data_IF_074491623416
#
_entry.id   IF_074491623416
#
_cell.length_a   1.000
_cell.length_b   1.000
_cell.length_c   1.000
_cell.angle_alpha   90.00
_cell.angle_beta   90.00
_cell.angle_gamma   90.00
#
_symmetry.space_group_name_H-M   'P 1'
#
loop_
_entity.id
_entity.type
_entity.pdbx_description
1 polymer ?
#
# COMPACT_ATOMS: atom_id res chain seq x y z
N UNK A 1 -61.16 -13.14 16.66
CA UNK A 1 -60.30 -13.25 15.13
C UNK A 1 -61.25 -13.55 13.85
N UNK A 2 -61.12 -12.93 12.84
CA UNK A 2 -59.71 -13.36 12.04
C UNK A 2 -58.85 -12.18 11.58
N UNK A 3 -57.82 -11.61 11.53
CA UNK A 3 -56.76 -11.81 11.20
C UNK A 3 -56.22 -12.62 9.93
N UNK A 4 -56.87 -12.46 8.63
CA UNK A 4 -56.17 -12.89 7.29
C UNK A 4 -54.67 -13.30 7.23
N UNK A 5 -54.33 -14.62 6.69
CA UNK A 5 -52.92 -15.12 6.83
C UNK A 5 -51.67 -14.47 5.98
N UNK A 6 -50.86 -14.53 6.26
CA UNK A 6 -49.59 -14.20 5.57
C UNK A 6 -49.49 -14.51 3.97
N UNK A 7 -48.42 -14.10 3.60
CA UNK A 7 -47.64 -15.38 2.53
C UNK A 7 -46.16 -15.08 2.51
N UNK A 8 -45.85 -16.47 2.75
CA UNK A 8 -44.40 -16.77 3.33
C UNK A 8 -44.19 -16.77 1.40
N UNK A 9 -43.32 -16.23 1.11
CA UNK A 9 -42.40 -16.35 -0.12
C UNK A 9 -41.26 -16.70 0.56
N UNK A 10 -40.77 -18.07 -0.20
CA UNK A 10 -39.97 -19.00 0.33
C UNK A 10 -38.70 -18.56 -0.33
N UNK A 11 -37.42 -18.64 -0.28
CA UNK A 11 -35.81 -18.09 -0.73
C UNK A 11 -36.11 -19.20 -1.13
N UNK A 12 -35.21 -19.16 -2.51
CA UNK A 12 -34.94 -20.44 -3.27
C UNK A 12 -32.86 -19.84 -3.14
N UNK A 13 -32.43 -20.88 -2.43
CA UNK A 13 -31.09 -20.70 -2.09
C UNK A 13 -30.20 -21.54 -3.79
N UNK A 14 -29.15 -21.03 -3.55
CA UNK A 14 -28.17 -21.47 -4.45
C UNK A 14 -28.45 -21.08 -6.27
N UNK A 15 -27.43 -19.99 -6.63
CA UNK A 15 -26.74 -20.02 -8.17
C UNK A 15 -25.95 -19.70 -7.69
N UNK A 16 -24.58 -19.81 -7.83
CA UNK A 16 -23.37 -19.23 -8.22
C UNK A 16 -23.40 -18.90 -9.66
N UNK A 17 -23.50 -16.94 -9.14
CA UNK A 17 -23.66 -16.15 -9.75
C UNK A 17 -21.90 -16.04 -10.32
N UNK A 18 -20.97 -16.88 -11.39
CA UNK A 18 -20.48 -16.50 -11.88
C UNK A 18 -20.19 -14.95 -12.63
N UNK A 19 -19.56 -13.89 -12.23
CA UNK A 19 -19.71 -12.62 -12.46
C UNK A 19 -18.56 -12.51 -14.06
N UNK A 20 -19.10 -12.83 -14.83
CA UNK A 20 -18.46 -12.45 -16.24
C UNK A 20 -19.12 -11.09 -16.39
N UNK A 21 -18.14 -10.22 -15.37
CA UNK A 21 -17.90 -8.85 -15.90
C UNK A 21 -17.52 -8.89 -17.07
N UNK A 22 -18.28 -7.92 -18.62
CA UNK A 22 -18.27 -7.67 -19.44
C UNK A 22 -17.05 -6.81 -19.44
N UNK A 23 -15.88 -6.88 -19.78
CA UNK A 23 -14.62 -6.15 -19.77
C UNK A 23 -15.00 -5.21 -21.33
N UNK A 24 -16.33 -3.95 -21.42
CA UNK A 24 -16.14 -3.26 -21.79
C UNK A 24 -15.42 -2.28 -22.17
N UNK A 25 -14.48 -1.89 -23.15
CA UNK A 25 -13.77 -0.62 -23.51
C UNK A 25 -14.25 0.33 -23.13
N UNK A 26 -13.70 1.35 -22.05
CA UNK A 26 -13.49 2.87 -22.48
C UNK A 26 -11.81 3.39 -22.03
N UNK A 27 -11.07 2.63 -22.79
CA UNK A 27 -9.85 3.20 -23.26
C UNK A 27 -9.81 4.92 -22.90
N UNK A 28 -10.07 5.53 -21.99
CA UNK A 28 -9.86 6.84 -21.67
C UNK A 28 -8.63 7.25 -20.81
N UNK A 29 -7.65 7.27 -22.00
CA UNK A 29 -6.29 7.86 -22.00
C UNK A 29 -5.95 8.54 -20.73
N UNK A 30 -4.69 7.99 -19.68
CA UNK A 30 -4.66 8.94 -19.09
C UNK A 30 -3.79 9.98 -19.63
N UNK A 31 -3.71 11.07 -19.56
CA UNK A 31 -3.63 12.15 -20.34
C UNK A 31 -1.65 12.06 -21.02
N UNK A 32 -1.17 11.51 -22.23
CA UNK A 32 0.53 11.85 -22.72
C UNK A 32 0.85 12.38 -22.61
N UNK A 33 1.80 12.59 -20.89
CA UNK A 33 2.74 13.33 -20.90
C UNK A 33 4.10 12.64 -21.45
N UNK A 34 4.33 13.15 -23.11
CA UNK A 34 5.32 12.76 -23.59
C UNK A 34 6.48 13.55 -23.09
N UNK A 35 7.12 12.47 -22.70
CA UNK A 35 9.00 12.56 -22.05
C UNK A 35 9.22 12.06 -20.77
N UNK A 36 8.21 10.77 -20.78
CA UNK A 36 8.76 10.85 -19.44
C UNK A 36 8.85 8.44 -19.16
N UNK A 37 9.35 7.95 -20.35
CA UNK A 37 9.64 6.58 -20.61
C UNK A 37 10.79 6.50 -20.15
N UNK A 38 12.09 6.96 -20.02
CA UNK A 38 12.87 6.93 -19.76
C UNK A 38 13.56 6.86 -18.01
N UNK A 39 12.17 7.07 -17.41
CA UNK A 39 13.04 6.92 -15.86
C UNK A 39 12.61 5.12 -15.22
N UNK A 40 11.88 4.97 -16.13
CA UNK A 40 10.78 3.46 -15.95
C UNK A 40 12.38 2.62 -15.80
N UNK A 41 13.17 2.71 -17.06
CA UNK A 41 14.15 1.78 -17.29
C UNK A 41 15.04 1.57 -16.13
N UNK A 42 15.42 2.36 -14.89
CA UNK A 42 16.13 2.66 -13.92
C UNK A 42 15.29 1.92 -12.57
N UNK A 43 14.23 1.53 -12.44
CA UNK A 43 12.87 0.86 -11.71
C UNK A 43 13.79 -0.87 -11.56
N UNK A 44 13.85 -1.44 -12.90
CA UNK A 44 14.60 -2.62 -13.12
C UNK A 44 15.63 -2.99 -11.95
N UNK A 45 16.85 -1.99 -11.37
CA UNK A 45 17.63 -2.49 -10.35
C UNK A 45 17.26 -3.39 -9.62
N UNK A 46 16.06 -3.10 -8.88
CA UNK A 46 15.64 -4.22 -7.55
C UNK A 46 15.14 -5.73 -8.55
N UNK A 47 14.77 -5.91 -9.36
CA UNK A 47 14.29 -6.94 -10.32
C UNK A 47 15.53 -7.91 -10.99
N UNK A 48 16.34 -7.12 -11.11
CA UNK A 48 17.86 -7.49 -11.78
C UNK A 48 18.02 -8.50 -10.31
N UNK A 49 18.25 -7.78 -9.40
CA UNK A 49 19.05 -8.77 -7.88
C UNK A 49 17.75 -9.29 -7.69
N UNK A 50 16.87 -10.05 -8.41
CA UNK A 50 16.08 -11.10 -8.33
C UNK A 50 16.13 -12.11 -9.74
N UNK A 51 17.17 -11.79 -10.86
CA UNK A 51 17.59 -12.54 -11.58
C UNK A 51 18.54 -13.85 -10.94
N UNK A 52 17.66 -15.09 -10.80
CA UNK A 52 18.17 -15.50 -9.74
C UNK A 52 19.48 -17.06 -10.46
N UNK A 53 20.34 -17.10 -10.03
CA UNK A 53 21.20 -18.71 -10.51
C UNK A 53 19.89 -19.86 -10.20
N UNK A 54 20.49 -21.10 -10.16
CA UNK A 54 20.42 -22.39 -9.99
C UNK A 54 19.76 -22.52 -8.34
N UNK A 55 18.55 -22.01 -8.10
CA UNK A 55 18.44 -22.11 -6.15
C UNK A 55 18.69 -23.52 -5.66
N UNK A 56 18.52 -24.66 -6.40
CA UNK A 56 18.43 -25.79 -6.11
C UNK A 56 19.96 -25.95 -5.90
N UNK A 57 20.91 -25.52 -6.09
CA UNK A 57 22.65 -25.81 -6.18
C UNK A 57 23.05 -25.02 -4.70
N UNK A 58 21.85 -24.13 -4.37
CA UNK A 58 22.58 -23.05 -3.25
C UNK A 58 22.54 -23.97 -1.68
N UNK A 59 23.70 -23.88 -0.85
CA UNK A 59 23.72 -24.17 -0.06
C UNK A 59 22.61 -23.44 1.00
N UNK A 60 22.32 -23.94 2.12
CA UNK A 60 21.50 -23.33 3.65
C UNK A 60 21.80 -21.99 3.63
N UNK A 61 22.92 -22.02 3.86
CA UNK A 61 23.42 -20.39 4.01
C UNK A 61 23.29 -19.12 2.59
N UNK A 62 23.52 -19.56 1.68
CA UNK A 62 23.28 -18.81 0.40
C UNK A 62 21.80 -18.68 0.22
N UNK A 63 20.61 -19.73 0.83
CA UNK A 63 19.69 -19.52 0.51
C UNK A 63 18.64 -18.87 1.69
N UNK A 64 19.44 -18.43 2.49
CA UNK A 64 19.08 -17.34 3.62
C UNK A 64 19.47 -16.13 3.45
N UNK A 65 20.53 -15.86 2.57
CA UNK A 65 21.20 -14.56 2.30
C UNK A 65 20.03 -13.90 1.05
N UNK A 66 19.67 -14.98 -0.07
CA UNK A 66 18.94 -14.97 -1.29
C UNK A 66 17.58 -14.82 -0.81
N UNK A 67 17.00 -15.51 0.51
CA UNK A 67 15.72 -14.98 0.76
C UNK A 67 15.68 -13.51 1.63
N UNK A 68 16.23 -13.45 2.47
CA UNK A 68 16.79 -11.85 3.03
C UNK A 68 17.06 -10.68 1.91
N UNK A 69 17.55 -10.56 0.83
CA UNK A 69 17.80 -9.91 -0.24
C UNK A 69 16.59 -9.82 -1.03
N UNK A 70 15.84 -10.78 -1.04
CA UNK A 70 14.32 -11.16 -1.74
C UNK A 70 13.63 -10.25 -0.76
N UNK A 71 13.24 -10.30 0.46
CA UNK A 71 12.79 -9.72 1.21
C UNK A 71 12.79 -7.97 1.42
N UNK A 72 14.27 -7.86 1.24
CA UNK A 72 14.93 -6.18 1.32
C UNK A 72 14.13 -5.57 0.22
N UNK A 73 13.89 -6.35 -1.22
CA UNK A 73 13.58 -6.04 -2.19
C UNK A 73 12.19 -5.66 -2.19
N UNK A 74 11.26 -6.70 -1.45
CA UNK A 74 9.96 -6.59 -1.24
C UNK A 74 9.41 -5.39 -0.51
N UNK A 75 10.47 -5.35 0.44
CA UNK A 75 9.82 -3.86 1.70
C UNK A 75 10.64 -2.55 0.83
N UNK A 76 11.04 -2.33 -0.02
CA UNK A 76 11.82 -1.21 -0.61
C UNK A 76 10.55 -1.20 -1.75
N UNK A 77 10.31 -1.79 -2.34
CA UNK A 77 9.08 -1.91 -2.99
C UNK A 77 7.85 -1.55 -2.59
N UNK A 78 7.57 -1.86 -1.38
CA UNK A 78 6.17 -1.41 -0.54
C UNK A 78 6.63 0.09 -0.29
N UNK A 79 7.88 0.47 0.09
CA UNK A 79 7.35 1.65 0.19
C UNK A 79 7.81 2.86 -0.52
N UNK A 80 8.33 2.25 -2.04
CA UNK A 80 7.82 2.66 -2.93
C UNK A 80 6.47 3.05 -3.86
N UNK A 81 5.66 1.90 -3.13
CA UNK A 81 4.44 2.38 -3.34
C UNK A 81 3.61 3.24 -2.83
N UNK A 82 4.04 3.19 -1.23
CA UNK A 82 3.33 4.22 -0.41
C UNK A 82 3.90 5.63 -0.92
N UNK A 83 5.13 6.06 -1.83
CA UNK A 83 5.24 7.30 -2.09
C UNK A 83 4.38 7.90 -3.39
N UNK A 84 4.12 6.74 -4.59
CA UNK A 84 3.11 7.17 -5.20
C UNK A 84 1.51 7.59 -4.65
N UNK A 85 1.24 5.90 -3.81
CA UNK A 85 0.01 6.71 -3.41
C UNK A 85 -0.21 8.15 -2.73
N UNK A 86 1.37 8.42 -2.07
CA UNK A 86 0.95 9.70 -1.38
C UNK A 86 1.10 10.88 -2.18
N UNK A 87 1.40 10.62 -3.71
CA UNK A 87 2.09 12.08 -4.60
C UNK A 87 0.00 11.71 -5.09
N UNK A 88 -0.24 10.71 -5.43
CA UNK A 88 -1.51 10.65 -5.87
C UNK A 88 -2.82 11.82 -4.58
N UNK A 89 -2.58 11.09 -2.99
CA UNK A 89 -3.69 11.61 -2.29
C UNK A 89 -3.47 13.57 -2.39
N UNK A 90 -1.61 13.81 -2.51
CA UNK A 90 -1.39 14.80 -2.90
C UNK A 90 -2.28 15.94 -3.98
N UNK A 91 -2.00 14.98 -4.99
CA UNK A 91 -2.72 15.80 -6.04
C UNK A 91 -4.39 15.68 -6.07
N UNK A 92 -5.10 15.20 -5.30
CA UNK A 92 -6.80 14.38 -5.57
C UNK A 92 -6.66 13.69 -6.56
N UNK A 93 -5.82 13.17 -7.74
CA UNK A 93 -6.43 12.43 -8.88
C UNK A 93 -6.11 10.86 -8.37
N UNK A 94 -7.58 10.33 -8.70
CA UNK A 94 -8.19 9.01 -8.42
C UNK A 94 -7.96 8.18 -9.59
N UNK A 95 -7.20 8.63 -10.72
CA UNK A 95 -6.94 7.70 -12.12
C UNK A 95 -8.47 7.17 -12.39
N UNK A 96 -9.67 8.10 -12.60
CA UNK A 96 -10.71 7.92 -13.01
C UNK A 96 -11.54 6.97 -11.84
N UNK A 97 -11.53 6.73 -11.00
CA UNK A 97 -12.15 5.75 -10.34
C UNK A 97 -12.74 6.59 -8.82
N UNK A 98 -14.22 6.13 -8.57
CA UNK A 98 -14.56 6.49 -7.19
C UNK A 98 -13.78 7.23 -6.03
N UNK A 99 -12.67 6.29 -5.67
CA UNK A 99 -11.62 7.13 -5.09
C UNK A 99 -10.23 6.37 -5.29
N UNK A 100 -9.06 6.92 -4.66
CA UNK A 100 -8.07 6.08 -4.81
C UNK A 100 -7.86 4.60 -4.56
N UNK A 101 -8.57 4.63 -2.97
CA UNK A 101 -8.39 3.16 -2.34
C UNK A 101 -9.72 2.20 -3.36
N UNK A 102 -10.22 2.78 -4.53
CA UNK A 102 -10.83 1.81 -5.23
C UNK A 102 -9.93 1.55 -6.62
N UNK A 103 -9.07 2.48 -7.19
CA UNK A 103 -8.15 2.42 -7.44
C UNK A 103 -7.27 1.82 -7.31
N UNK A 104 -6.84 1.61 -5.74
CA UNK A 104 -5.17 0.32 -5.18
C UNK A 104 -5.81 -0.84 -5.15
N UNK A 105 -7.24 -0.64 -4.96
CA UNK A 105 -7.83 -2.09 -5.02
C UNK A 105 -8.05 -2.94 -6.41
N UNK A 106 -8.49 -2.07 -7.35
CA UNK A 106 -9.06 -3.15 -8.54
C UNK A 106 -7.60 -3.21 -9.33
N UNK A 107 -6.97 -1.96 -9.41
CA UNK A 107 -5.88 -1.94 -10.65
C UNK A 107 -4.61 -2.34 -10.19
N UNK A 108 -4.46 -2.02 -8.74
CA UNK A 108 -2.95 -3.04 -8.04
C UNK A 108 -2.99 -4.60 -7.84
N UNK A 109 -4.74 -4.87 -7.97
CA UNK A 109 -5.34 -6.32 -7.68
C UNK A 109 -4.93 -6.73 -6.41
N UNK A 110 -5.26 -5.91 -4.87
CA UNK A 110 -5.01 -6.04 -3.48
C UNK A 110 -6.22 -6.17 -2.69
N UNK A 111 -6.10 -6.61 -1.56
CA UNK A 111 -7.37 -6.87 -1.19
C UNK A 111 -8.18 -5.63 -0.55
N UNK A 112 -8.97 -5.28 -0.48
CA UNK A 112 -9.94 -3.81 -0.36
C UNK A 112 -9.16 -3.09 1.19
N UNK A 113 -8.81 -4.61 2.38
CA UNK A 113 -8.30 -4.26 3.23
C UNK A 113 -6.77 -3.81 3.32
N UNK A 114 -5.98 -4.27 2.48
CA UNK A 114 -5.07 -3.51 1.83
C UNK A 114 -4.97 -2.39 1.07
N UNK A 115 -5.60 -2.23 0.71
CA UNK A 115 -5.61 -1.07 -0.25
C UNK A 115 -5.73 0.10 0.49
N UNK A 116 -6.61 -0.28 1.88
CA UNK A 116 -7.34 1.13 2.69
C UNK A 116 -5.85 1.14 3.94
N UNK A 117 -5.11 -0.02 4.45
CA UNK A 117 -3.84 0.03 5.22
C UNK A 117 -2.90 1.12 4.41
N UNK A 118 -2.54 0.98 2.65
CA UNK A 118 -1.72 1.19 2.29
C UNK A 118 -1.87 3.07 2.22
N UNK A 119 -3.15 3.66 2.14
CA UNK A 119 -3.83 4.64 1.87
C UNK A 119 -3.46 5.09 3.15
N UNK A 120 -3.77 4.83 4.75
CA UNK A 120 -3.65 5.31 6.18
C UNK A 120 -2.05 5.17 5.64
N UNK A 121 -1.32 4.11 5.77
CA UNK A 121 0.41 4.38 5.53
C UNK A 121 1.18 5.40 5.01
N UNK A 122 0.22 5.57 3.53
CA UNK A 122 0.91 6.54 2.93
C UNK A 122 0.97 8.08 3.69
N UNK A 123 -0.34 8.23 3.87
CA UNK A 123 -0.44 9.57 4.80
C UNK A 123 0.02 9.19 6.20
N UNK A 124 1.03 8.99 6.83
CA UNK A 124 1.25 8.81 8.10
C UNK A 124 2.53 8.52 8.18
N UNK A 125 3.39 7.94 6.66
CA UNK A 125 4.67 8.01 7.12
C UNK A 125 5.50 8.79 6.02
N UNK A 126 4.39 9.34 4.70
CA UNK A 126 5.12 9.66 3.51
C UNK A 126 4.90 11.32 3.66
N UNK A 127 5.99 12.02 3.97
CA UNK A 127 5.82 13.69 4.43
C UNK A 127 5.49 14.21 2.77
N UNK A 128 4.85 15.57 2.82
CA UNK A 128 4.15 16.08 1.55
C UNK A 128 4.37 17.29 1.19
N UNK A 129 4.58 17.64 0.23
CA UNK A 129 4.65 19.41 -0.11
C UNK A 129 3.62 20.12 -0.47
N UNK A 130 3.37 21.24 0.03
CA UNK A 130 2.68 22.67 0.14
C UNK A 130 2.84 22.89 -1.33
N UNK A 131 1.94 23.79 -2.12
CA UNK A 131 1.84 24.40 -3.03
C UNK A 131 2.72 25.46 -2.95
N UNK A 132 3.26 25.77 -1.95
CA UNK A 132 4.84 26.66 -1.94
C UNK A 132 5.92 26.02 -1.96
N UNK A 133 6.13 24.59 -2.10
CA UNK A 133 6.81 23.36 -2.30
C UNK A 133 8.15 23.80 -0.68
N UNK A 134 7.36 23.94 0.06
CA UNK A 134 7.51 23.90 1.98
C UNK A 134 7.30 21.91 1.73
N UNK A 135 8.27 21.49 2.31
CA UNK A 135 8.22 20.01 2.59
C UNK A 135 7.45 20.10 4.72
N UNK A 136 6.50 19.16 4.48
CA UNK A 136 5.75 19.41 5.02
C UNK A 136 6.23 17.58 5.94
N UNK A 137 6.80 17.57 7.16
CA UNK A 137 6.81 16.32 8.00
C UNK A 137 5.88 15.08 8.13
N UNK A 138 6.49 13.98 7.46
CA UNK A 138 5.09 13.09 8.11
C UNK A 138 5.01 12.80 9.07
N UNK A 139 3.77 12.68 9.92
CA UNK A 139 3.58 12.38 11.33
C UNK A 139 4.63 11.15 12.13
N UNK A 140 4.88 10.34 11.19
CA UNK A 140 5.62 9.41 11.94
C UNK A 140 7.15 9.24 10.89
N UNK A 141 7.80 10.43 10.55
CA UNK A 141 8.85 10.64 10.33
C UNK A 141 10.00 9.48 9.83
N UNK A 142 10.57 8.84 11.11
CA UNK A 142 11.21 7.60 11.37
C UNK A 142 11.22 6.30 10.79
N UNK A 143 10.05 6.37 11.18
CA UNK A 143 8.59 5.12 10.21
C UNK A 143 9.11 5.22 8.95
N UNK A 144 8.79 6.13 8.25
CA UNK A 144 8.60 6.45 6.62
C UNK A 144 10.02 6.37 5.96
N UNK A 145 11.20 7.46 6.68
CA UNK A 145 12.30 6.91 6.75
C UNK A 145 12.88 5.16 6.35
N UNK A 146 12.70 4.34 7.41
CA UNK A 146 12.96 3.02 7.44
C UNK A 146 12.53 2.12 6.23
N UNK A 147 10.97 2.75 6.20
CA UNK A 147 9.94 2.05 4.66
C UNK A 147 10.75 2.36 3.46
N UNK A 148 11.18 3.20 3.12
CA UNK A 148 11.36 3.79 1.88
C UNK A 148 12.85 3.22 1.86
N UNK A 149 13.70 2.88 3.31
CA UNK A 149 15.50 2.20 3.18
C UNK A 149 15.05 0.66 2.75
N UNK A 150 13.97 0.34 3.19
CA UNK A 150 13.48 -1.06 2.82
C UNK A 150 13.33 -1.64 4.48
N UNK A 151 14.44 -0.97 5.61
CA UNK A 151 14.48 -1.81 6.52
C UNK A 151 13.13 -2.23 7.42
N UNK A 152 11.74 -1.78 7.20
CA UNK A 152 10.62 -2.30 7.86
C UNK A 152 9.94 -3.15 6.65
N UNK A 153 9.53 -4.28 6.93
CA UNK A 153 8.42 -5.13 6.22
C UNK A 153 7.20 -4.24 6.81
N UNK A 154 6.34 -4.32 5.79
CA UNK A 154 4.76 -4.10 5.96
C UNK A 154 4.00 -4.56 7.69
N UNK A 155 4.24 -5.41 7.59
CA UNK A 155 4.08 -6.14 9.05
C UNK A 155 4.27 -5.35 10.51
N UNK A 156 5.60 -5.24 10.27
CA UNK A 156 6.27 -4.10 11.17
C UNK A 156 5.59 -2.61 11.19
N UNK A 157 5.45 -1.93 10.26
CA UNK A 157 4.44 -0.92 10.14
C UNK A 157 3.29 -1.03 10.58
N UNK A 158 2.60 -1.94 10.19
CA UNK A 158 1.80 -2.30 11.36
C UNK A 158 1.37 -2.02 12.42
N UNK A 159 2.55 -2.80 13.06
CA UNK A 159 3.04 -2.69 14.56
C UNK A 159 3.09 -1.37 15.12
N UNK A 160 4.03 -0.96 14.55
CA UNK A 160 4.48 0.28 14.68
C UNK A 160 3.20 1.51 14.80
N UNK A 161 2.39 1.51 13.48
CA UNK A 161 1.24 2.28 13.29
C UNK A 161 0.59 2.18 14.18
N UNK A 162 -0.05 0.71 14.88
CA UNK A 162 -1.31 0.58 15.90
C UNK A 162 -0.53 0.84 17.13
N UNK A 163 0.32 0.80 17.29
CA UNK A 163 1.38 1.11 18.50
C UNK A 163 1.46 2.38 19.26
N UNK A 164 1.46 3.19 18.40
CA UNK A 164 1.17 4.34 18.04
C UNK A 164 0.10 5.17 17.96
N UNK A 165 -1.09 4.43 17.01
CA UNK A 165 -2.50 5.45 17.25
C UNK A 165 -3.06 4.27 18.80
N UNK A 166 -2.70 3.83 19.25
CA UNK A 166 -3.26 3.27 20.34
C UNK A 166 -2.71 4.44 21.85
N UNK A 167 -1.77 4.74 21.43
CA UNK A 167 -1.38 6.12 22.59
C UNK A 167 -2.88 7.17 23.04
N UNK A 168 -2.84 7.24 24.22
CA UNK A 168 -3.90 8.27 24.74
C UNK A 168 -3.80 9.57 23.76
N UNK A 169 -4.97 10.34 23.83
CA UNK A 169 -5.57 11.34 23.30
C UNK A 169 -4.49 12.38 24.42
N UNK A 170 -3.49 13.46 23.80
CA UNK A 170 -3.02 14.22 24.62
C UNK A 170 -1.68 13.54 24.89
N UNK A 171 -1.72 12.64 24.59
CA UNK A 171 0.08 12.42 24.91
C UNK A 171 1.08 13.17 24.16
N UNK A 172 1.73 13.99 24.90
CA UNK A 172 3.06 14.84 24.81
C UNK A 172 3.68 14.21 23.29
N UNK A 173 3.79 15.17 22.24
CA UNK A 173 4.57 14.97 20.79
C UNK A 173 5.70 14.63 20.74
N UNK A 174 6.86 14.96 22.03
CA UNK A 174 7.66 14.47 22.37
C UNK A 174 8.03 12.99 22.83
N UNK A 175 6.84 12.69 23.75
CA UNK A 175 6.67 10.95 24.11
C UNK A 175 6.41 10.32 23.37
N UNK A 176 5.85 10.86 21.93
CA UNK A 176 5.29 9.93 20.81
C UNK A 176 6.64 9.25 19.92
N UNK A 177 7.49 11.12 19.38
CA UNK A 177 8.42 10.77 18.92
C UNK A 177 9.72 10.28 19.58
N UNK A 178 9.61 10.12 20.62
CA UNK A 178 10.93 9.30 21.65
C UNK A 178 10.14 7.44 21.38
N UNK A 179 8.45 7.41 21.84
CA UNK A 179 8.19 5.99 21.59
C UNK A 179 8.28 5.42 19.89
N UNK A 180 7.97 6.25 18.60
CA UNK A 180 8.23 5.98 17.34
C UNK A 180 9.90 5.86 17.44
N UNK A 181 10.64 6.36 17.69
CA UNK A 181 12.49 6.11 17.81
C UNK A 181 12.21 5.12 18.31
N UNK A 182 12.39 4.10 19.30
CA UNK A 182 12.14 3.35 20.22
C UNK A 182 12.17 1.80 19.71
N UNK A 183 11.09 2.23 18.56
CA UNK A 183 10.04 1.12 18.07
C UNK A 183 10.59 1.07 16.50
N UNK A 184 11.38 2.48 16.04
CA UNK A 184 12.35 2.04 14.82
C UNK A 184 13.41 1.50 14.93
N UNK A 185 14.41 1.39 16.47
CA UNK A 185 15.45 1.30 15.77
C UNK A 185 16.27 -0.46 16.51
#
# INVERSE_FOLDING_TARGET
>A
MPRTPGSFSAVPKCGVMVFHHPFVGRSMRCSKSVGRVDRIEHMNAPADALAGGELWQLTGEELRDELHTAEQVLNRAFGRSLQVISEFLARGDTCGYSSLRRYVHDAVNVTDTDARHRITYAQALIGTRTVTGAEMPAPLAETGRAVVEGTLSPRQVEQIHNTLTDLPDGTPDEVRTRAEHDLVA
#
